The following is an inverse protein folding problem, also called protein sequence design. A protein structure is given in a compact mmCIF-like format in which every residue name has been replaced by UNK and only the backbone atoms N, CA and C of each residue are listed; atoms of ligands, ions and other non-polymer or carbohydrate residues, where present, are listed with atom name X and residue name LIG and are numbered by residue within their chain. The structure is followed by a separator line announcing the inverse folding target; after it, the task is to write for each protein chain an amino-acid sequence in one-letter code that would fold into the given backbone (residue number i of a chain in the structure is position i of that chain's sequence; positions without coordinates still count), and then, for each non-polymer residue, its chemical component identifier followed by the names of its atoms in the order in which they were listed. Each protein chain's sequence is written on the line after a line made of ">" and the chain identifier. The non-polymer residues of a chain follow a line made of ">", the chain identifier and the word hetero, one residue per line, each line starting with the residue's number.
data_IF_159380744000
#
_entry.id   IF_159380744000
#
_cell.length_a   1.000
_cell.length_b   1.000
_cell.length_c   1.000
_cell.angle_alpha   90.00
_cell.angle_beta   90.00
_cell.angle_gamma   90.00
#
_symmetry.space_group_name_H-M   'P 1'
#
loop_
_entity.id
_entity.type
_entity.pdbx_description
1 polymer ?
#
# COMPACT_ATOMS: atom_id res chain seq x y z
N UNK A 1 8.76 -24.71 17.87
CA UNK A 1 10.23 -24.69 17.60
C UNK A 1 9.37 -25.43 16.06
N UNK A 2 8.75 -23.94 15.45
CA UNK A 2 8.38 -24.59 14.11
C UNK A 2 9.50 -24.23 12.82
N UNK A 3 9.91 -25.27 12.21
CA UNK A 3 10.90 -25.41 10.95
C UNK A 3 10.14 -24.62 10.44
N UNK A 4 10.30 -23.20 9.42
CA UNK A 4 9.74 -22.54 8.43
C UNK A 4 9.91 -23.51 7.30
N UNK A 5 9.45 -24.00 6.72
CA UNK A 5 9.64 -24.78 5.25
C UNK A 5 9.04 -23.84 4.76
N UNK A 6 9.98 -22.84 4.06
CA UNK A 6 9.78 -21.94 2.73
C UNK A 6 9.94 -22.87 1.40
N UNK A 7 9.52 -23.55 1.53
CA UNK A 7 9.68 -25.19 0.14
C UNK A 7 8.65 -24.59 -0.45
N UNK A 8 9.08 -23.52 -1.57
CA UNK A 8 8.04 -23.30 -2.11
C UNK A 8 8.20 -21.76 -2.99
N UNK A 9 8.72 -20.85 -2.35
CA UNK A 9 8.88 -19.57 -2.56
C UNK A 9 10.45 -18.68 -2.75
N UNK A 10 10.96 -18.67 -3.57
CA UNK A 10 12.07 -18.57 -4.32
C UNK A 10 11.74 -17.28 -4.09
N UNK A 11 12.67 -16.41 -3.45
CA UNK A 11 12.48 -14.74 -3.15
C UNK A 11 11.40 -14.17 -2.19
N UNK A 12 11.07 -15.03 -1.18
CA UNK A 12 10.67 -14.37 -0.41
C UNK A 12 10.60 -12.97 0.14
N UNK A 13 9.82 -11.67 -0.24
CA UNK A 13 10.28 -10.27 0.56
C UNK A 13 9.75 -10.24 1.97
N UNK A 14 9.07 -10.92 2.26
CA UNK A 14 8.27 -10.27 3.97
C UNK A 14 9.16 -10.85 4.84
N UNK A 15 10.81 -11.72 4.18
CA UNK A 15 11.11 -11.94 6.01
C UNK A 15 10.45 -12.80 6.60
N UNK A 16 10.88 -12.66 8.27
CA UNK A 16 9.67 -13.48 9.03
C UNK A 16 8.32 -13.93 9.10
N UNK A 17 7.33 -13.23 8.12
CA UNK A 17 6.02 -13.89 7.97
C UNK A 17 5.70 -14.79 7.25
N UNK A 18 4.74 -15.43 7.77
CA UNK A 18 4.75 -17.06 7.57
C UNK A 18 3.66 -16.35 6.33
N UNK A 19 3.58 -17.62 5.01
CA UNK A 19 2.84 -17.79 3.99
C UNK A 19 0.92 -17.96 4.68
N UNK A 20 0.08 -17.72 4.01
CA UNK A 20 -1.00 -18.16 4.27
C UNK A 20 -1.62 -18.15 5.69
N UNK A 21 -1.10 -17.61 6.22
CA UNK A 21 -1.19 -17.35 7.89
C UNK A 21 -1.65 -16.30 8.79
N UNK A 22 -2.27 -14.99 7.53
CA UNK A 22 -2.66 -14.17 8.33
C UNK A 22 -4.82 -13.61 7.62
N UNK A 23 -5.43 -13.23 8.64
CA UNK A 23 -6.86 -13.21 8.00
C UNK A 23 -7.12 -11.74 8.18
N UNK A 24 -5.87 -10.99 8.70
CA UNK A 24 -6.19 -9.29 8.38
C UNK A 24 -4.11 -9.04 7.86
N UNK A 25 -4.38 -8.02 6.67
CA UNK A 25 -3.40 -7.33 6.33
C UNK A 25 -3.45 -6.28 5.94
N UNK A 26 -2.96 -5.53 6.79
CA UNK A 26 -2.49 -3.54 6.25
C UNK A 26 -1.29 -3.85 5.96
N UNK A 27 -1.64 -2.96 4.69
CA UNK A 27 -0.36 -2.55 3.72
C UNK A 27 -0.39 -0.98 3.92
N UNK A 28 0.59 -0.62 3.51
CA UNK A 28 1.21 0.66 2.78
C UNK A 28 2.09 1.23 2.06
N UNK A 29 1.83 0.65 1.21
CA UNK A 29 3.09 0.66 -0.01
C UNK A 29 3.60 2.18 -0.17
N UNK A 30 4.82 1.73 -0.56
CA UNK A 30 5.92 2.52 -1.09
C UNK A 30 5.51 3.55 -2.15
N UNK A 31 4.60 4.13 -2.27
CA UNK A 31 3.99 4.68 -3.63
C UNK A 31 4.83 5.99 -3.99
N UNK A 32 4.72 5.85 -5.48
CA UNK A 32 5.69 6.53 -6.36
C UNK A 32 4.72 7.71 -6.75
N UNK A 33 4.94 8.81 -6.18
CA UNK A 33 3.87 9.91 -7.07
C UNK A 33 4.53 11.08 -7.69
N UNK A 34 3.72 11.04 -9.08
CA UNK A 34 4.48 12.06 -9.86
C UNK A 34 4.15 13.70 -9.72
N UNK A 35 5.01 14.46 -9.86
CA UNK A 35 4.96 15.50 -9.27
C UNK A 35 4.78 16.33 -10.65
N UNK A 36 4.06 17.46 -10.40
CA UNK A 36 3.86 18.90 -11.16
C UNK A 36 4.83 19.22 -11.43
N UNK A 37 6.26 19.87 -10.28
CA UNK A 37 7.10 19.85 -10.40
C UNK A 37 8.51 19.84 -9.74
N UNK A 38 9.77 20.19 -9.88
CA UNK A 38 10.55 19.91 -9.09
C UNK A 38 10.57 20.26 -7.58
N UNK A 39 9.84 21.37 -7.90
CA UNK A 39 9.08 22.27 -6.23
C UNK A 39 8.78 21.44 -5.19
N UNK A 40 7.82 20.57 -6.04
CA UNK A 40 6.85 19.55 -5.21
C UNK A 40 8.03 18.68 -4.69
N UNK A 41 8.78 18.55 -5.16
CA UNK A 41 9.81 17.15 -3.86
C UNK A 41 10.00 17.36 -3.24
N UNK A 42 9.90 18.56 -2.64
CA UNK A 42 10.49 19.02 -1.03
C UNK A 42 9.88 18.40 -0.42
N UNK A 43 8.42 18.16 -0.72
CA UNK A 43 7.11 17.63 0.23
C UNK A 43 7.19 16.42 -0.18
N UNK A 44 7.29 15.46 -0.89
CA UNK A 44 7.04 14.74 -1.35
C UNK A 44 7.51 13.41 -0.95
N UNK A 45 7.02 12.27 -0.49
CA UNK A 45 7.73 10.46 -0.01
C UNK A 45 8.97 10.43 -0.36
N UNK A 46 9.09 10.58 -1.95
CA UNK A 46 10.63 10.24 -2.48
C UNK A 46 11.75 11.26 -2.03
N UNK A 47 11.56 12.13 -1.43
CA UNK A 47 12.57 12.91 -0.66
C UNK A 47 12.66 11.99 0.83
N UNK A 48 11.98 11.35 1.08
CA UNK A 48 11.93 10.82 2.73
C UNK A 48 12.58 9.36 2.63
N UNK A 49 11.81 9.10 1.81
CA UNK A 49 12.53 7.18 1.81
C UNK A 49 12.09 6.76 0.28
N UNK A 50 12.80 5.65 -0.16
CA UNK A 50 12.50 4.84 -1.38
C UNK A 50 11.61 4.94 -1.76
N UNK A 51 10.95 5.23 -3.13
CA UNK A 51 9.69 4.87 -3.53
C UNK A 51 9.93 3.37 -4.24
N UNK A 52 8.27 2.94 -4.42
CA UNK A 52 8.32 1.74 -5.78
C UNK A 52 7.72 2.46 -6.44
N UNK A 53 7.83 1.88 -8.08
CA UNK A 53 7.29 1.95 -8.94
C UNK A 53 5.41 1.32 -9.12
N UNK A 54 4.55 1.54 -9.35
CA UNK A 54 3.64 0.72 -9.35
C UNK A 54 3.20 -0.91 -9.88
N UNK A 55 4.25 -0.84 -10.83
CA UNK A 55 4.70 -2.44 -11.23
C UNK A 55 5.55 -3.28 -10.51
N UNK A 56 6.78 -2.42 -9.27
CA UNK A 56 6.80 -3.29 -8.08
C UNK A 56 5.75 -3.21 -7.13
N UNK A 57 5.60 -2.65 -6.79
CA UNK A 57 3.73 -2.69 -5.63
C UNK A 57 3.23 -4.02 -6.34
N UNK A 58 2.89 -3.69 -7.13
CA UNK A 58 1.70 -4.78 -7.89
C UNK A 58 2.00 -6.01 -8.05
N UNK A 59 3.43 -6.63 -8.38
CA UNK A 59 4.40 -7.49 -7.93
C UNK A 59 4.81 -8.17 -6.62
N UNK A 60 4.05 -7.37 -5.46
CA UNK A 60 5.06 -8.01 -4.19
C UNK A 60 3.78 -9.06 -3.87
N UNK A 61 3.92 -10.62 -3.62
CA UNK A 61 3.13 -11.92 -3.30
C UNK A 61 2.40 -11.31 -2.49
N UNK A 62 1.51 -10.31 -2.24
CA UNK A 62 1.11 -10.04 -0.71
C UNK A 62 -0.19 -11.01 -0.24
N UNK A 63 -0.78 -11.67 -1.60
CA UNK A 63 -1.73 -13.10 -1.73
C UNK A 63 -1.47 -14.27 -1.19
N UNK A 64 -0.20 -13.79 -1.35
CA UNK A 64 0.53 -15.67 -0.58
C UNK A 64 0.67 -15.36 0.92
N UNK A 65 0.55 -13.90 1.71
CA UNK A 65 0.50 -14.24 3.21
C UNK A 65 -1.17 -13.97 3.72
N UNK A 66 -2.04 -14.13 2.49
CA UNK A 66 -3.52 -14.05 2.92
C UNK A 66 -3.45 -15.68 3.42
N UNK A 67 -4.59 -15.78 4.93
CA UNK A 67 -5.01 -17.11 4.70
C UNK A 67 -5.85 -17.29 3.70
N UNK A 68 -7.27 -18.00 3.83
CA UNK A 68 -8.40 -18.38 2.69
C UNK A 68 -9.58 -17.45 3.42
N UNK A 69 -9.53 -16.74 4.13
CA UNK A 69 -10.55 -15.78 4.59
C UNK A 69 -9.33 -14.81 5.21
N UNK A 70 -9.39 -13.60 4.04
CA UNK A 70 -8.38 -12.50 4.90
C UNK A 70 -9.08 -11.26 4.26
N UNK A 71 -9.15 -10.03 5.21
CA UNK A 71 -9.02 -8.90 4.85
C UNK A 71 -8.10 -7.86 4.92
N UNK A 72 -8.42 -7.58 3.70
CA UNK A 72 -7.23 -6.47 3.07
C UNK A 72 -7.34 -4.96 3.59
N UNK A 73 -6.52 -4.16 4.24
CA UNK A 73 -6.68 -2.96 4.40
C UNK A 73 -5.66 -2.24 3.68
N UNK A 74 -5.68 -1.67 2.91
CA UNK A 74 -4.81 -1.22 1.67
C UNK A 74 -5.02 0.76 1.80
N UNK A 75 -3.87 1.14 2.50
CA UNK A 75 -3.67 2.48 2.37
C UNK A 75 -3.52 3.31 0.72
N UNK A 76 -3.84 4.31 0.83
CA UNK A 76 -2.87 4.78 -0.08
C UNK A 76 -4.05 6.63 -0.39
N UNK A 77 -3.09 7.45 -1.13
CA UNK A 77 -4.03 9.22 -1.17
C UNK A 77 -5.33 8.56 -2.19
N UNK A 78 -5.88 10.24 -1.53
CA UNK A 78 -7.11 10.17 -2.90
C UNK A 78 -6.76 10.41 -4.09
N UNK A 79 -5.37 11.29 -4.46
CA UNK A 79 -5.13 11.40 -6.16
C UNK A 79 -4.61 9.89 -6.49
N UNK A 80 -4.34 8.44 -5.69
CA UNK A 80 -3.64 7.13 -6.61
C UNK A 80 -5.09 6.26 -6.05
N UNK A 81 -5.97 6.62 -5.55
CA UNK A 81 -7.08 5.39 -5.95
C UNK A 81 -7.35 4.94 -7.15
N UNK A 82 -6.81 5.09 -8.48
CA UNK A 82 -7.05 4.23 -9.47
C UNK A 82 -5.89 3.30 -9.22
N UNK A 83 -4.92 4.03 -9.54
CA UNK A 83 -3.80 2.92 -8.84
C UNK A 83 -3.79 1.83 -8.02
N UNK A 84 -4.52 2.09 -7.04
CA UNK A 84 -4.85 1.47 -6.09
C UNK A 84 -5.76 0.45 -5.91
N UNK A 85 -6.97 0.83 -6.85
CA UNK A 85 -7.53 -0.41 -7.45
C UNK A 85 -6.71 -1.40 -7.83
N UNK A 86 -5.80 -1.20 -9.21
CA UNK A 86 -5.02 -1.99 -10.48
C UNK A 86 -4.12 -2.71 -9.21
N UNK A 87 -3.69 -2.14 -8.12
CA UNK A 87 -2.79 -3.25 -6.71
C UNK A 87 -3.64 -3.84 -6.22
N UNK A 88 -4.91 -3.36 -5.80
CA UNK A 88 -5.92 -4.73 -5.19
C UNK A 88 -6.62 -5.98 -5.76
N UNK A 89 -7.01 -5.38 -7.28
CA UNK A 89 -6.46 -6.55 -8.51
C UNK A 89 -5.35 -7.49 -8.79
N UNK A 90 -4.48 -6.92 -8.88
CA UNK A 90 -2.91 -7.59 -8.81
C UNK A 90 -2.94 -8.58 -7.57
N UNK A 91 -2.63 -7.88 -6.40
CA UNK A 91 -3.26 -9.06 -5.36
C UNK A 91 -4.23 -9.92 -4.92
N UNK A 92 -5.48 -9.73 -5.95
CA UNK A 92 -6.39 -11.14 -5.70
C UNK A 92 -7.47 -10.42 -4.48
N UNK A 93 -7.31 -9.40 -4.00
CA UNK A 93 -8.75 -9.01 -3.36
C UNK A 93 -9.73 -8.16 -3.73
N UNK A 94 -11.45 -8.38 -3.51
CA UNK A 94 -11.91 -7.67 -3.92
C UNK A 94 -12.45 -6.35 -3.55
N UNK A 95 -12.59 -5.47 -3.60
CA UNK A 95 -12.80 -4.10 -3.60
C UNK A 95 -14.42 -4.04 -2.19
N UNK A 96 -14.70 -4.19 -1.59
CA UNK A 96 -16.27 -3.94 -0.61
C UNK A 96 -16.32 -2.85 0.22
N UNK A 97 -15.51 -1.93 0.41
CA UNK A 97 -15.77 -0.07 1.01
C UNK A 97 -14.03 0.71 1.24
N UNK A 98 -14.27 1.56 1.36
CA UNK A 98 -12.88 2.61 1.82
C UNK A 98 -13.44 3.09 3.09
N UNK A 99 -12.24 3.64 3.89
CA UNK A 99 -12.31 4.81 5.26
C UNK A 99 -11.88 5.70 4.14
N UNK A 100 -11.93 6.76 4.70
CA UNK A 100 -11.32 8.30 4.15
C UNK A 100 -10.84 8.84 5.68
N UNK A 101 -9.31 8.87 5.49
CA UNK A 101 -8.51 9.68 6.70
C UNK A 101 -8.65 10.88 6.48
N UNK A 102 -10.00 11.97 6.64
CA UNK A 102 -10.11 13.14 6.63
C UNK A 102 -9.18 14.04 8.43
N UNK A 103 -7.80 14.56 7.64
CA UNK A 103 -6.96 15.40 8.07
C UNK A 103 -7.63 16.82 8.76
N UNK A 104 -7.47 16.82 9.89
CA UNK A 104 -8.11 18.25 10.49
C UNK A 104 -6.95 19.23 11.15
N UNK A 105 -6.71 20.72 11.13
CA UNK A 105 -6.06 21.21 11.88
C UNK A 105 -6.79 21.25 13.41
N UNK A 106 -5.76 21.70 14.31
CA UNK A 106 -5.73 21.61 15.50
C UNK A 106 -7.53 22.39 16.08
N UNK A 107 -7.99 23.25 15.10
CA UNK A 107 -8.89 24.59 15.06
C UNK A 107 -10.93 23.68 14.32
N UNK A 108 -10.11 22.34 13.90
CA UNK A 108 -11.37 21.49 13.42
C UNK A 108 -11.29 22.26 11.81
N UNK A 109 -10.32 22.76 10.79
CA UNK A 109 -10.93 23.24 10.00
C UNK A 109 -9.77 21.45 9.07
N UNK A 110 -10.47 21.31 7.66
CA UNK A 110 -10.11 20.40 6.41
C UNK A 110 -8.60 20.96 6.20
N UNK A 111 -7.63 19.99 6.47
CA UNK A 111 -5.89 19.94 6.14
C UNK A 111 -5.58 20.11 4.66
N UNK A 112 -5.36 20.67 3.54
CA UNK A 112 -5.56 21.05 2.20
C UNK A 112 -3.31 20.13 1.67
N UNK A 113 -3.49 18.90 1.97
CA UNK A 113 -2.24 18.25 1.25
C UNK A 113 -1.95 18.46 -0.10
N UNK A 114 -0.94 17.48 -0.65
CA UNK A 114 -0.42 17.54 -1.78
C UNK A 114 -1.16 17.14 -3.27
N UNK A 115 -2.24 16.79 -3.09
CA UNK A 115 -2.72 16.47 -4.01
C UNK A 115 -3.33 16.87 -5.30
N UNK A 116 -3.75 16.76 -6.65
CA UNK A 116 -3.59 17.31 -7.52
C UNK A 116 -4.84 17.76 -8.16
N UNK A 117 -5.84 17.00 -7.69
CA UNK A 117 -7.13 17.17 -7.80
C UNK A 117 -7.91 16.88 -6.94
N UNK A 118 -9.06 17.56 -6.65
CA UNK A 118 -9.81 17.71 -5.45
C UNK A 118 -11.31 17.83 -6.46
#
# INVERSE_FOLDING_TARGET
>A
MRLLAHAGLANWPFESLDPQSYDFIMADPAWEFLLFSAKGETKSAQRHYRCMSLDEIMALPVQDLAAENCLLWLWATGAMLRKQFEVLDAWGFEYKTQGVWNKVTASGKPCFGTGYIL
#
